data_IF_134516554600
#
_entry.id   IF_134516554600
#
_cell.length_a   1.000
_cell.length_b   1.000
_cell.length_c   1.000
_cell.angle_alpha   90.00
_cell.angle_beta   90.00
_cell.angle_gamma   90.00
#
_symmetry.space_group_name_H-M   'P 1'
#
loop_
_entity.id
_entity.type
_entity.pdbx_description
1 polymer ?
#
# COMPACT_ATOMS: atom_id res chain seq x y z
N UNK A 1 2.07 -43.02 29.15
CA UNK A 1 2.12 -43.48 28.06
C UNK A 1 1.04 -42.88 27.01
N UNK A 2 1.57 -41.99 25.93
CA UNK A 2 0.91 -41.56 25.04
C UNK A 2 1.30 -42.06 23.77
N UNK A 3 0.78 -42.45 23.13
CA UNK A 3 0.93 -43.25 21.68
C UNK A 3 0.90 -42.24 20.76
N UNK A 4 2.54 -42.82 20.14
CA UNK A 4 2.50 -41.78 18.76
C UNK A 4 1.82 -41.70 17.74
N UNK A 5 0.92 -40.64 17.93
CA UNK A 5 0.09 -40.32 16.47
C UNK A 5 1.13 -40.76 15.17
N UNK A 6 0.00 -41.72 14.19
CA UNK A 6 0.84 -41.82 12.96
C UNK A 6 0.66 -40.47 12.00
N UNK A 7 2.25 -40.63 11.56
CA UNK A 7 2.50 -38.76 11.09
C UNK A 7 1.59 -39.37 10.06
N UNK A 8 0.29 -38.15 9.95
CA UNK A 8 -0.14 -37.90 8.34
C UNK A 8 0.59 -37.21 7.53
N UNK A 9 0.63 -38.09 6.26
CA UNK A 9 1.05 -37.76 5.22
C UNK A 9 1.29 -36.53 4.77
N UNK A 10 2.48 -35.21 4.60
CA UNK A 10 2.13 -34.19 4.22
C UNK A 10 1.15 -34.22 3.05
N UNK A 11 0.43 -33.73 2.48
CA UNK A 11 -0.19 -33.13 1.10
C UNK A 11 0.53 -32.83 0.03
N UNK A 12 0.76 -33.15 -1.30
CA UNK A 12 1.64 -32.48 -2.18
C UNK A 12 0.89 -31.75 -3.12
N UNK A 13 1.43 -30.38 -3.49
CA UNK A 13 0.50 -29.57 -4.35
C UNK A 13 -0.21 -30.10 -5.59
N UNK A 14 0.18 -31.76 -6.36
CA UNK A 14 -0.35 -32.39 -7.42
C UNK A 14 -1.22 -33.30 -7.12
N UNK A 15 -1.82 -33.14 -5.68
CA UNK A 15 -2.62 -33.70 -5.04
C UNK A 15 -4.49 -32.94 -5.08
N UNK A 16 -4.00 -31.71 -5.09
CA UNK A 16 -5.07 -31.47 -5.67
C UNK A 16 -5.35 -31.02 -6.92
N UNK A 17 -4.75 -31.67 -7.71
CA UNK A 17 -5.19 -31.42 -9.06
C UNK A 17 -5.84 -32.75 -9.38
N UNK A 18 -5.87 -33.99 -9.07
CA UNK A 18 -6.28 -34.95 -9.23
C UNK A 18 -7.62 -34.96 -8.99
N UNK A 19 -8.14 -34.65 -7.99
CA UNK A 19 -9.57 -34.79 -7.55
C UNK A 19 -10.90 -34.11 -8.22
N UNK A 20 -10.23 -33.20 -9.35
CA UNK A 20 -11.23 -32.18 -10.28
C UNK A 20 -12.03 -33.46 -11.33
N UNK A 21 -11.74 -34.57 -11.76
CA UNK A 21 -12.20 -35.45 -12.85
C UNK A 21 -13.13 -36.43 -12.53
N UNK A 22 -13.56 -36.28 -11.05
CA UNK A 22 -15.51 -37.26 -10.66
C UNK A 22 -16.58 -36.40 -11.45
N UNK A 23 -17.03 -36.34 -12.40
CA UNK A 23 -18.25 -36.70 -13.22
C UNK A 23 -19.30 -37.63 -12.07
N UNK A 24 -20.22 -37.08 -11.34
CA UNK A 24 -21.43 -37.25 -10.89
C UNK A 24 -22.76 -36.44 -11.85
N UNK A 25 -23.27 -37.35 -12.13
CA UNK A 25 -23.99 -37.24 -13.09
C UNK A 25 -25.92 -36.68 -12.20
N UNK A 26 -26.26 -35.44 -11.91
CA UNK A 26 -27.46 -35.33 -11.13
C UNK A 26 -27.67 -34.17 -11.81
N UNK A 27 -28.87 -33.47 -11.95
CA UNK A 27 -28.99 -32.37 -12.35
C UNK A 27 -28.11 -30.96 -11.95
N UNK A 28 -26.89 -31.13 -12.37
CA UNK A 28 -25.82 -30.65 -11.17
C UNK A 28 -25.34 -29.57 -11.44
N UNK A 29 -25.45 -28.92 -9.94
CA UNK A 29 -24.85 -26.96 -10.02
C UNK A 29 -23.33 -27.19 -10.42
N UNK A 30 -23.11 -26.02 -11.33
CA UNK A 30 -21.64 -26.24 -11.67
C UNK A 30 -20.83 -25.24 -11.25
N UNK A 31 -19.64 -24.78 -10.88
CA UNK A 31 -19.49 -23.43 -10.52
C UNK A 31 -18.21 -23.19 -11.42
N UNK A 32 -17.91 -22.33 -12.37
CA UNK A 32 -17.33 -22.42 -13.18
C UNK A 32 -16.69 -20.50 -13.40
N UNK A 33 -15.44 -20.97 -13.64
CA UNK A 33 -14.33 -19.49 -14.03
C UNK A 33 -14.87 -18.91 -14.53
N UNK A 34 -14.82 -17.04 -14.72
CA UNK A 34 -15.25 -16.10 -14.82
C UNK A 34 -14.45 -15.88 -16.11
N UNK A 35 -14.30 -15.92 -17.39
CA UNK A 35 -13.10 -15.87 -18.22
C UNK A 35 -13.59 -15.03 -19.35
N UNK A 36 -14.43 -14.30 -19.67
CA UNK A 36 -14.86 -13.11 -20.79
C UNK A 36 -15.22 -11.80 -20.04
N UNK A 37 -14.36 -10.97 -20.55
CA UNK A 37 -14.93 -9.29 -19.92
C UNK A 37 -16.33 -8.82 -19.98
N UNK A 38 -17.46 -9.75 -20.97
CA UNK A 38 -18.20 -9.75 -20.64
C UNK A 38 -19.21 -10.27 -19.57
N UNK A 39 -18.67 -11.91 -19.35
CA UNK A 39 -18.86 -12.36 -18.03
C UNK A 39 -18.41 -11.42 -17.19
N UNK A 40 -17.49 -11.36 -16.62
CA UNK A 40 -16.76 -10.32 -15.45
C UNK A 40 -17.79 -8.85 -15.25
N UNK A 41 -18.12 -8.46 -16.63
CA UNK A 41 -18.85 -6.97 -16.32
C UNK A 41 -20.17 -7.21 -15.70
N UNK A 42 -20.46 -8.40 -16.47
CA UNK A 42 -22.23 -9.28 -15.86
C UNK A 42 -21.67 -9.66 -14.27
N UNK A 43 -21.01 -9.91 -14.07
CA UNK A 43 -20.38 -10.62 -12.37
C UNK A 43 -20.43 -9.60 -11.54
N UNK A 44 -19.49 -8.41 -11.87
CA UNK A 44 -19.81 -6.92 -11.21
C UNK A 44 -20.74 -6.21 -11.52
N UNK A 45 -21.67 -5.97 -12.22
CA UNK A 45 -22.57 -5.36 -12.00
C UNK A 45 -23.78 -6.60 -10.93
N UNK A 46 -23.73 -7.91 -11.38
CA UNK A 46 -24.84 -8.15 -10.17
C UNK A 46 -24.22 -8.42 -8.96
N UNK A 47 -22.81 -7.96 -8.39
CA UNK A 47 -22.60 -7.93 -7.43
C UNK A 47 -22.84 -6.70 -6.23
N UNK A 48 -22.28 -5.62 -7.53
CA UNK A 48 -22.95 -4.21 -7.02
C UNK A 48 -24.61 -4.05 -6.54
N UNK A 49 -25.06 -4.97 -7.58
CA UNK A 49 -27.04 -5.42 -7.17
C UNK A 49 -27.41 -5.59 -5.88
N UNK A 50 -26.85 -6.71 -5.68
CA UNK A 50 -27.41 -8.55 -4.57
C UNK A 50 -26.03 -8.66 -3.42
N UNK A 51 -25.13 -7.99 -3.76
CA UNK A 51 -23.80 -8.62 -2.78
C UNK A 51 -24.64 -6.53 -1.79
N UNK A 52 -24.59 -7.50 -0.24
CA UNK A 52 -24.71 -6.31 0.96
C UNK A 52 -23.87 -5.23 0.82
N UNK A 53 -22.38 -5.22 0.49
CA UNK A 53 -21.35 -4.09 0.69
C UNK A 53 -21.30 -3.51 -0.98
N UNK A 54 -22.38 -3.67 -1.85
CA UNK A 54 -22.28 -3.19 -3.23
C UNK A 54 -21.11 -2.83 -3.76
N UNK A 55 -19.52 -3.56 -3.74
CA UNK A 55 -18.63 -3.22 -4.04
C UNK A 55 -18.08 -4.27 -5.07
N UNK A 56 -17.32 -4.50 -5.98
CA UNK A 56 -17.10 -5.39 -6.74
C UNK A 56 -15.85 -5.44 -6.95
N UNK A 57 -14.92 -4.76 -6.53
CA UNK A 57 -13.43 -4.51 -6.52
C UNK A 57 -12.97 -5.64 -5.35
N UNK A 58 -12.02 -6.58 -5.77
CA UNK A 58 -11.55 -7.00 -4.68
C UNK A 58 -9.94 -6.96 -4.78
N UNK A 59 -8.89 -7.31 -4.02
CA UNK A 59 -7.65 -6.71 -3.39
C UNK A 59 -6.70 -7.63 -4.15
N UNK A 60 -5.55 -7.55 -4.69
CA UNK A 60 -4.55 -8.48 -4.92
C UNK A 60 -5.14 -9.50 -6.05
N UNK A 61 -4.55 -10.16 -5.93
CA UNK A 61 -4.60 -11.67 -7.19
C UNK A 61 -6.02 -12.09 -6.68
N UNK A 62 -7.19 -11.94 -7.73
CA UNK A 62 -8.42 -12.19 -7.48
C UNK A 62 -8.96 -13.33 -8.78
N UNK A 63 -9.98 -14.15 -8.09
CA UNK A 63 -10.75 -14.89 -8.79
C UNK A 63 -12.19 -14.92 -8.82
N UNK A 64 -12.81 -14.49 -9.68
CA UNK A 64 -14.13 -14.81 -10.10
C UNK A 64 -14.93 -15.73 -10.21
N UNK A 65 -16.35 -16.57 -9.96
CA UNK A 65 -16.62 -17.87 -10.10
C UNK A 65 -18.26 -17.59 -10.46
N UNK A 66 -19.05 -18.62 -11.01
CA UNK A 66 -20.29 -18.22 -11.44
C UNK A 66 -20.68 -19.85 -10.84
N UNK A 67 -21.94 -19.92 -10.30
CA UNK A 67 -22.94 -20.94 -9.77
C UNK A 67 -23.79 -20.82 -11.19
N UNK A 68 -23.65 -22.04 -12.07
CA UNK A 68 -24.61 -22.49 -12.75
C UNK A 68 -25.38 -23.58 -12.58
N UNK A 69 -26.97 -23.52 -12.95
CA UNK A 69 -27.97 -23.82 -13.06
C UNK A 69 -28.45 -24.42 -14.25
N UNK A 70 -28.48 -25.30 -15.34
CA UNK A 70 -29.11 -25.54 -16.41
C UNK A 70 -28.87 -24.48 -17.11
N UNK A 71 -27.65 -23.90 -17.23
CA UNK A 71 -26.86 -22.83 -17.75
C UNK A 71 -27.40 -21.43 -17.85
N UNK A 72 -28.27 -21.39 -16.21
CA UNK A 72 -28.81 -19.88 -15.76
C UNK A 72 -27.76 -19.82 -14.42
N UNK A 73 -27.23 -18.40 -14.39
CA UNK A 73 -26.64 -17.87 -13.14
C UNK A 73 -27.39 -17.88 -12.18
N UNK A 74 -27.03 -18.71 -11.27
CA UNK A 74 -27.49 -18.41 -10.00
C UNK A 74 -26.92 -18.14 -8.23
N UNK A 75 -25.79 -18.02 -8.32
CA UNK A 75 -25.09 -17.11 -7.43
C UNK A 75 -23.44 -17.22 -8.52
N UNK A 76 -22.72 -16.64 -7.35
CA UNK A 76 -21.65 -15.59 -7.53
C UNK A 76 -20.77 -15.60 -6.54
N UNK A 77 -19.78 -16.01 -6.88
CA UNK A 77 -18.28 -16.35 -5.79
C UNK A 77 -17.23 -15.51 -5.61
N UNK A 78 -16.57 -14.75 -5.69
CA UNK A 78 -15.22 -14.23 -5.47
C UNK A 78 -14.28 -14.14 -4.72
N UNK A 79 -12.48 -14.67 -5.06
CA UNK A 79 -11.79 -14.48 -4.19
C UNK A 79 -10.56 -13.25 -4.23
N UNK A 80 -10.33 -13.32 -3.30
CA UNK A 80 -8.96 -12.35 -3.57
C UNK A 80 -8.09 -12.81 -2.68
N UNK A 81 -6.74 -11.89 -2.61
CA UNK A 81 -5.79 -12.21 -1.69
C UNK A 81 -6.24 -11.82 -0.23
N UNK A 82 -5.24 -13.22 0.73
CA UNK A 82 -5.95 -13.10 2.07
C UNK A 82 -5.40 -11.63 2.71
N UNK A 83 -6.40 -10.75 3.73
CA UNK A 83 -6.13 -9.95 4.77
C UNK A 83 -4.61 -9.84 5.06
N UNK A 84 -3.66 -8.87 5.19
CA UNK A 84 -1.73 -8.80 5.29
C UNK A 84 -2.14 -9.45 6.85
N UNK A 85 -2.46 -8.83 7.39
CA UNK A 85 -2.10 -9.16 8.83
C UNK A 85 -3.91 -9.49 9.56
N UNK A 86 -4.24 -10.50 10.41
CA UNK A 86 -5.20 -11.10 10.83
C UNK A 86 -4.57 -11.65 12.23
N UNK A 87 -4.94 -10.99 13.44
CA UNK A 87 -4.54 -11.68 14.82
C UNK A 87 -4.76 -12.66 15.05
N UNK A 88 -6.49 -13.35 14.82
CA UNK A 88 -7.40 -14.93 14.87
C UNK A 88 -6.42 -15.58 14.06
N UNK A 89 -6.43 -15.43 12.45
CA UNK A 89 -6.24 -16.22 11.36
C UNK A 89 -4.43 -16.72 11.71
N UNK A 90 -3.43 -15.65 12.16
CA UNK A 90 -2.43 -15.58 12.35
C UNK A 90 -2.41 -16.37 13.35
N UNK A 91 -2.68 -16.18 14.87
CA UNK A 91 -2.65 -17.18 15.94
C UNK A 91 -2.85 -18.82 15.63
N UNK A 92 -3.54 -18.63 14.95
CA UNK A 92 -4.67 -20.28 14.02
C UNK A 92 -3.03 -20.62 13.45
N UNK A 93 -2.75 -20.39 12.69
CA UNK A 93 -1.62 -20.67 11.80
C UNK A 93 -0.29 -21.38 12.83
N UNK A 94 0.29 -20.10 13.60
CA UNK A 94 0.94 -20.22 14.28
C UNK A 94 2.40 -19.53 14.01
N UNK A 95 2.40 -18.81 12.77
CA UNK A 95 3.60 -18.36 11.74
C UNK A 95 4.23 -17.10 12.52
N UNK A 96 5.71 -16.75 12.20
CA UNK A 96 6.00 -15.62 12.41
C UNK A 96 5.88 -14.85 11.57
N UNK A 97 5.90 -13.42 11.46
CA UNK A 97 6.01 -12.56 10.48
C UNK A 97 7.00 -12.97 9.39
N UNK A 98 7.65 -13.56 9.31
CA UNK A 98 8.61 -13.68 8.06
C UNK A 98 8.20 -14.72 8.06
N UNK A 99 7.25 -15.60 8.28
CA UNK A 99 6.60 -16.56 7.55
C UNK A 99 5.62 -16.46 7.24
N UNK A 100 4.89 -15.37 7.78
CA UNK A 100 3.41 -14.98 6.81
C UNK A 100 3.96 -14.04 5.79
N UNK A 101 4.98 -13.23 5.45
CA UNK A 101 5.51 -12.64 4.35
C UNK A 101 6.10 -13.57 3.31
N UNK A 102 6.41 -14.86 3.38
CA UNK A 102 7.14 -15.70 2.67
C UNK A 102 5.51 -16.77 2.36
N UNK A 103 4.91 -16.56 2.67
CA UNK A 103 3.67 -17.85 2.29
C UNK A 103 2.27 -17.25 3.21
N UNK A 104 2.09 -15.86 3.10
CA UNK A 104 0.36 -15.28 3.05
C UNK A 104 -0.43 -15.59 1.89
N UNK A 105 0.51 -15.47 0.17
CA UNK A 105 -0.34 -15.59 -1.09
C UNK A 105 -0.24 -16.85 -1.51
N UNK A 106 -0.43 -17.81 -0.33
CA UNK A 106 -0.68 -19.25 -0.12
C UNK A 106 -1.96 -19.34 0.16
N UNK A 107 -2.63 -18.02 1.12
CA UNK A 107 -3.79 -17.95 1.46
C UNK A 107 -4.56 -17.37 0.53
N UNK A 108 -6.36 -17.52 0.74
CA UNK A 108 -7.31 -16.54 -0.03
C UNK A 108 -8.20 -16.46 0.10
N UNK A 109 -9.01 -15.39 0.51
CA UNK A 109 -9.84 -14.88 0.94
C UNK A 109 -11.20 -14.75 0.01
N UNK A 110 -12.25 -15.45 0.59
CA UNK A 110 -13.53 -15.45 0.34
C UNK A 110 -14.25 -13.98 0.30
N UNK A 111 -14.00 -13.26 -0.78
CA UNK A 111 -14.23 -12.14 -0.59
C UNK A 111 -15.42 -11.32 -1.16
N UNK A 112 -16.23 -11.78 -2.25
CA UNK A 112 -17.52 -12.42 -2.29
C UNK A 112 -18.49 -13.29 -2.60
N UNK A 113 -19.92 -13.63 -1.82
CA UNK A 113 -20.70 -14.48 -2.43
C UNK A 113 -22.06 -14.06 -1.88
N UNK A 114 -22.57 -14.16 -3.44
CA UNK A 114 -23.96 -13.98 -3.32
C UNK A 114 -24.96 -14.68 -3.97
N UNK A 115 -25.97 -15.45 -3.66
CA UNK A 115 -26.79 -15.97 -4.40
C UNK A 115 -27.83 -15.29 -5.13
N UNK A 116 -28.07 -15.82 -5.79
CA UNK A 116 -29.30 -14.54 -7.18
C UNK A 116 -30.53 -15.36 -7.08
N UNK A 117 -31.44 -15.83 -6.18
CA UNK A 117 -32.06 -16.93 -6.48
C UNK A 117 -32.92 -16.62 -4.83
N UNK A 118 -33.86 -16.80 -5.01
CA UNK A 118 -34.77 -16.64 -3.82
C UNK A 118 -34.49 -17.56 -2.91
N UNK A 119 -34.50 -17.06 -0.88
CA UNK A 119 -34.22 -17.78 0.03
C UNK A 119 -34.60 -19.03 -0.29
N UNK A 120 -34.58 -20.23 0.49
CA UNK A 120 -35.17 -21.12 0.31
C UNK A 120 -35.61 -22.13 -1.16
N UNK A 121 -35.22 -21.56 -2.16
CA UNK A 121 -35.55 -22.56 -3.09
C UNK A 121 -34.78 -23.58 -3.51
N UNK A 122 -33.66 -23.53 -3.21
CA UNK A 122 -32.86 -24.65 -3.43
C UNK A 122 -32.31 -24.95 -2.40
N UNK A 123 -31.91 -25.92 -1.28
CA UNK A 123 -31.83 -26.61 -0.17
C UNK A 123 -30.36 -26.71 -0.47
N UNK A 124 -29.21 -26.25 0.76
CA UNK A 124 -28.33 -25.74 1.06
C UNK A 124 -26.98 -25.77 -0.24
N UNK A 125 -27.72 -24.91 -1.24
CA UNK A 125 -27.14 -24.42 -2.24
C UNK A 125 -25.84 -23.64 -1.56
N UNK A 126 -25.90 -23.34 -0.65
CA UNK A 126 -25.01 -21.85 -0.51
C UNK A 126 -23.72 -22.74 -0.17
N UNK A 127 -23.73 -23.88 0.81
CA UNK A 127 -22.58 -25.06 1.31
C UNK A 127 -22.20 -25.96 0.20
N UNK A 128 -22.96 -26.28 -0.87
CA UNK A 128 -22.44 -27.04 -1.99
C UNK A 128 -22.41 -26.32 -2.90
N UNK A 129 -22.25 -24.86 -3.15
CA UNK A 129 -21.74 -24.15 -3.91
C UNK A 129 -20.00 -23.50 -3.31
N UNK A 130 -20.17 -23.46 -1.86
CA UNK A 130 -18.53 -23.38 -1.42
C UNK A 130 -17.94 -24.62 -1.90
N UNK A 131 -18.39 -25.62 -1.22
CA UNK A 131 -17.81 -27.30 -1.32
C UNK A 131 -16.91 -27.39 -2.91
N UNK A 132 -18.13 -27.24 -4.02
CA UNK A 132 -17.82 -27.15 -5.08
C UNK A 132 -16.60 -26.27 -5.62
N UNK A 133 -16.85 -25.25 -5.27
CA UNK A 133 -15.35 -24.27 -5.49
C UNK A 133 -14.56 -24.40 -5.11
N UNK A 134 -14.36 -25.17 -3.69
CA UNK A 134 -13.40 -25.16 -2.90
C UNK A 134 -12.54 -26.06 -3.63
N UNK A 135 -13.09 -27.29 -4.15
CA UNK A 135 -12.12 -28.35 -5.26
C UNK A 135 -11.94 -27.92 -6.17
N UNK A 136 -11.50 -26.91 -7.02
CA UNK A 136 -11.36 -26.47 -8.26
C UNK A 136 -10.15 -25.37 -8.18
N UNK A 137 -10.95 -24.33 -6.61
CA UNK A 137 -10.02 -23.27 -6.18
C UNK A 137 -8.76 -23.01 -6.17
N UNK A 138 -7.75 -23.86 -5.93
CA UNK A 138 -6.12 -23.86 -5.88
C UNK A 138 -5.79 -24.57 -7.10
N UNK A 139 -6.36 -25.29 -7.85
CA UNK A 139 -5.46 -25.85 -9.29
C UNK A 139 -6.14 -24.34 -10.34
N UNK A 140 -7.04 -23.59 -9.95
CA UNK A 140 -7.26 -22.12 -10.87
C UNK A 140 -6.66 -21.16 -10.44
N UNK A 141 -6.00 -21.54 -8.97
CA UNK A 141 -5.12 -20.28 -8.64
C UNK A 141 -4.10 -20.30 -9.35
N UNK A 142 -3.41 -21.82 -9.33
CA UNK A 142 -2.04 -22.49 -9.58
C UNK A 142 -2.35 -21.51 -11.06
N UNK A 143 -2.86 -22.29 -12.14
CA UNK A 143 -3.15 -21.32 -13.61
C UNK A 143 -2.73 -20.81 -13.65
N UNK A 144 -3.63 -19.53 -13.09
CA UNK A 144 -3.77 -17.87 -13.20
C UNK A 144 -2.44 -17.22 -12.90
N UNK A 145 -1.97 -17.68 -11.66
CA UNK A 145 -1.00 -16.87 -10.61
C UNK A 145 0.25 -17.61 -10.33
N UNK A 146 0.29 -18.74 -10.70
CA UNK A 146 1.52 -19.80 -10.26
C UNK A 146 1.69 -20.45 -9.37
N UNK A 147 1.06 -20.02 -8.42
CA UNK A 147 1.01 -20.43 -7.15
C UNK A 147 -0.18 -21.66 -6.24
N UNK A 148 -0.14 -22.80 -5.63
CA UNK A 148 -1.59 -22.98 -5.43
C UNK A 148 -2.02 -22.05 -3.71
N UNK A 149 -3.34 -22.57 -3.59
CA UNK A 149 -3.85 -22.19 -2.18
C UNK A 149 -3.94 -23.23 -1.29
N UNK A 150 -3.34 -22.79 0.00
CA UNK A 150 -3.37 -23.48 0.74
C UNK A 150 -4.85 -23.72 1.61
N UNK A 151 -4.67 -22.54 2.07
CA UNK A 151 -5.95 -22.15 3.22
C UNK A 151 -6.75 -20.84 3.12
N UNK A 152 -8.10 -21.28 3.20
CA UNK A 152 -9.08 -19.78 2.88
C UNK A 152 -9.53 -19.07 3.82
N UNK A 153 -9.99 -17.88 4.19
CA UNK A 153 -10.67 -17.60 5.16
C UNK A 153 -11.27 -16.50 4.69
N UNK A 154 -12.62 -16.05 5.06
CA UNK A 154 -13.82 -15.39 5.15
C UNK A 154 -14.16 -14.59 6.61
N UNK A 155 -15.37 -13.49 6.16
CA UNK A 155 -15.04 -12.38 7.07
C UNK A 155 -17.12 -12.33 6.93
N UNK A 156 -17.29 -12.88 7.87
CA UNK A 156 -18.76 -12.94 8.12
C UNK A 156 -19.44 -11.63 9.23
N UNK A 157 -20.20 -10.91 8.53
CA UNK A 157 -20.96 -9.63 9.61
C UNK A 157 -21.95 -10.53 10.18
N UNK A 158 -22.13 -10.62 11.48
CA UNK A 158 -22.93 -11.44 12.48
C UNK A 158 -24.44 -10.81 12.66
N UNK A 159 -24.79 -9.44 12.55
CA UNK A 159 -25.54 -8.61 12.38
C UNK A 159 -26.35 -8.89 11.39
N UNK A 160 -25.72 -9.76 10.24
CA UNK A 160 -26.91 -9.72 8.91
C UNK A 160 -26.58 -11.26 8.70
N UNK A 161 -25.96 -12.04 9.07
CA UNK A 161 -25.90 -13.64 8.82
C UNK A 161 -24.84 -14.33 9.67
N UNK A 162 -26.02 -15.14 9.86
CA UNK A 162 -25.11 -16.28 10.85
C UNK A 162 -24.10 -17.13 10.87
N UNK A 163 -23.59 -16.99 9.25
CA UNK A 163 -22.48 -18.11 8.92
C UNK A 163 -22.63 -19.36 8.79
N UNK A 164 -24.23 -20.06 8.51
CA UNK A 164 -24.23 -21.44 8.77
C UNK A 164 -23.80 -21.84 7.69
N UNK A 165 -24.10 -21.37 6.47
CA UNK A 165 -23.65 -22.04 4.98
C UNK A 165 -21.56 -22.72 4.84
N UNK A 166 -20.94 -21.49 5.86
CA UNK A 166 -19.88 -22.04 5.94
C UNK A 166 -19.66 -23.00 7.10
N UNK A 167 -20.39 -23.57 8.09
CA UNK A 167 -20.18 -24.40 9.22
C UNK A 167 -20.99 -25.30 8.62
N UNK A 168 -21.90 -25.13 7.67
CA UNK A 168 -22.25 -26.45 6.78
C UNK A 168 -21.14 -26.77 5.98
N UNK A 169 -20.54 -26.49 5.24
CA UNK A 169 -19.33 -26.81 4.12
C UNK A 169 -18.15 -26.95 5.02
N UNK A 170 -18.18 -27.10 6.46
CA UNK A 170 -17.08 -27.44 7.59
C UNK A 170 -15.99 -26.15 7.75
N UNK A 171 -15.98 -25.51 7.80
CA UNK A 171 -15.34 -24.56 7.95
C UNK A 171 -15.04 -23.82 9.24
N UNK A 172 -14.02 -23.65 9.67
CA UNK A 172 -13.42 -23.47 11.32
C UNK A 172 -13.55 -22.55 11.70
N UNK A 173 -14.67 -21.60 12.41
CA UNK A 173 -14.70 -20.23 12.95
C UNK A 173 -13.60 -19.99 14.32
N UNK A 174 -12.90 -19.02 14.03
CA UNK A 174 -11.58 -19.01 14.56
C UNK A 174 -11.78 -17.41 15.99
N UNK A 175 -12.98 -16.92 15.49
CA UNK A 175 -13.05 -15.65 16.52
C UNK A 175 -13.72 -14.79 15.77
N UNK A 176 -13.19 -13.22 16.52
CA UNK A 176 -13.76 -11.91 15.97
C UNK A 176 -12.80 -11.13 15.50
N UNK A 177 -12.97 -9.96 14.26
CA UNK A 177 -12.04 -9.47 13.86
C UNK A 177 -12.40 -8.11 14.50
N UNK A 178 -11.44 -7.19 14.96
CA UNK A 178 -11.46 -6.18 16.15
C UNK A 178 -12.38 -5.31 15.86
N UNK A 179 -13.15 -5.02 14.80
CA UNK A 179 -13.70 -4.19 14.06
C UNK A 179 -13.55 -2.90 13.29
N UNK A 180 -11.99 -3.03 13.17
CA UNK A 180 -11.38 -1.97 12.46
C UNK A 180 -11.83 -2.63 10.82
N UNK A 181 -12.01 -1.13 10.08
CA UNK A 181 -12.12 -1.76 8.50
C UNK A 181 -11.26 -0.04 7.71
N UNK A 182 -11.16 -0.44 6.53
CA UNK A 182 -10.12 -0.12 5.64
C UNK A 182 -11.17 1.43 5.29
N UNK A 183 -10.67 2.53 5.33
CA UNK A 183 -11.15 3.14 5.15
C UNK A 183 -11.35 3.50 3.26
N UNK A 184 -12.03 4.70 2.58
CA UNK A 184 -11.68 4.93 1.23
C UNK A 184 -10.37 5.74 1.13
N UNK A 185 -10.30 6.24 2.47
CA UNK A 185 -8.87 6.95 2.68
C UNK A 185 -7.64 6.07 2.63
N UNK A 186 -7.48 5.11 3.01
CA UNK A 186 -6.47 4.19 3.47
C UNK A 186 -6.01 4.03 4.84
N UNK A 187 -7.06 5.06 5.52
CA UNK A 187 -6.57 4.83 7.30
C UNK A 187 -7.75 3.32 7.73
N UNK A 188 -7.66 3.03 9.09
CA UNK A 188 -8.08 2.14 9.48
C UNK A 188 -9.44 2.66 10.65
N UNK A 189 -10.42 2.50 10.72
CA UNK A 189 -10.99 3.10 11.13
C UNK A 189 -12.29 2.16 11.86
N UNK A 190 -11.97 2.57 13.18
CA UNK A 190 -12.75 1.39 14.02
C UNK A 190 -14.28 2.18 14.03
N UNK A 191 -14.47 1.02 13.45
CA UNK A 191 -16.56 1.27 13.08
C UNK A 191 -16.93 -0.08 14.41
N UNK A 192 -16.40 -0.72 14.92
CA UNK A 192 -17.02 -1.06 16.11
C UNK A 192 -18.12 -2.17 15.30
N UNK A 193 -17.71 -2.60 14.19
CA UNK A 193 -18.32 -4.25 13.80
C UNK A 193 -17.66 -5.23 13.39
N UNK A 194 -17.15 -6.29 14.66
CA UNK A 194 -16.39 -7.12 14.49
C UNK A 194 -17.34 -8.12 13.82
N UNK A 195 -16.49 -9.19 12.72
CA UNK A 195 -17.45 -9.72 11.88
C UNK A 195 -16.50 -11.42 12.07
N UNK A 196 -16.99 -12.50 12.15
CA UNK A 196 -16.65 -13.40 12.17
C UNK A 196 -15.90 -14.07 11.37
N UNK A 197 -14.81 -14.81 11.64
CA UNK A 197 -13.66 -15.61 10.51
C UNK A 197 -13.61 -16.62 10.59
N UNK A 198 -13.77 -17.17 9.35
CA UNK A 198 -14.20 -19.00 9.02
C UNK A 198 -12.73 -18.95 8.15
N UNK A 199 -12.01 -20.15 8.94
CA UNK A 199 -11.40 -20.67 8.17
C UNK A 199 -11.80 -22.11 7.62
N UNK A 200 -10.88 -22.31 6.13
CA UNK A 200 -11.10 -23.78 5.27
C UNK A 200 -9.46 -24.09 4.96
N UNK A 201 -8.79 -25.01 5.59
CA UNK A 201 -7.69 -25.58 4.84
C UNK A 201 -8.26 -26.55 3.73
N UNK A 202 -7.27 -26.16 2.67
CA UNK A 202 -7.39 -26.93 1.60
C UNK A 202 -6.72 -28.02 1.22
N UNK A 203 -6.01 -28.41 1.93
CA UNK A 203 -5.25 -29.10 2.26
C UNK A 203 -4.72 -30.14 4.00
N UNK A 204 -4.67 -30.90 3.97
CA UNK A 204 -4.53 -31.44 5.48
C UNK A 204 -2.93 -30.81 6.02
N UNK A 205 -3.18 -30.45 7.35
CA UNK A 205 -1.94 -29.85 8.02
C UNK A 205 -1.42 -28.26 7.29
N UNK A 206 -2.61 -27.54 6.54
CA UNK A 206 -2.21 -26.47 6.63
C UNK A 206 -1.56 -25.38 6.96
N UNK A 207 -1.84 -25.19 8.59
CA UNK A 207 -0.85 -24.40 9.43
C UNK A 207 0.78 -25.13 9.60
N UNK A 208 0.65 -26.61 9.62
CA UNK A 208 1.77 -26.55 9.63
C UNK A 208 2.61 -26.46 8.85
N UNK A 209 2.10 -26.80 7.24
CA UNK A 209 2.87 -26.09 6.33
C UNK A 209 2.95 -24.54 6.27
N UNK A 210 1.60 -23.90 6.52
CA UNK A 210 2.30 -22.38 6.36
C UNK A 210 3.38 -21.65 7.67
N UNK A 211 3.53 -22.62 8.97
CA UNK A 211 4.09 -22.02 9.98
C UNK A 211 5.70 -22.99 9.98
N UNK A 212 5.60 -24.00 8.66
CA UNK A 212 7.35 -24.37 8.77
C UNK A 212 8.76 -23.52 8.98
N UNK A 213 9.29 -23.55 9.62
CA UNK A 213 10.68 -22.49 9.69
C UNK A 213 11.58 -22.75 8.15
N UNK A 214 11.50 -24.38 8.14
CA UNK A 214 11.72 -24.61 6.41
C UNK A 214 10.34 -25.25 5.68
N UNK A 215 9.75 -24.84 4.71
CA UNK A 215 8.40 -25.23 3.80
C UNK A 215 8.88 -26.53 3.52
N UNK A 216 7.73 -27.40 3.55
CA UNK A 216 8.43 -28.85 2.49
C UNK A 216 8.57 -28.80 1.68
N UNK A 217 9.36 -29.84 0.75
CA UNK A 217 9.81 -29.56 -0.41
C UNK A 217 9.04 -29.49 -1.47
N UNK A 218 7.88 -29.90 -1.41
CA UNK A 218 6.08 -30.22 -2.46
C UNK A 218 6.18 -28.72 -2.59
N UNK A 219 6.09 -27.60 -1.11
CA UNK A 219 5.73 -26.31 -1.13
C UNK A 219 6.78 -25.29 -1.79
N UNK A 220 7.93 -25.48 -1.19
CA UNK A 220 9.27 -24.65 -0.84
C UNK A 220 9.80 -23.89 -2.63
N UNK A 221 8.70 -24.26 -3.76
CA UNK A 221 8.86 -23.34 -4.72
C UNK A 221 8.21 -22.77 -5.13
N UNK A 222 6.56 -22.39 -3.91
CA UNK A 222 5.72 -21.22 -3.79
C UNK A 222 6.04 -20.15 -2.44
N UNK A 223 7.28 -20.64 -1.91
CA UNK A 223 7.54 -19.80 -0.56
C UNK A 223 8.14 -18.10 -1.81
N UNK A 224 7.89 -17.33 -1.57
CA UNK A 224 8.51 -16.49 -1.64
C UNK A 224 9.37 -15.49 -1.29
N UNK A 225 10.58 -15.33 -1.24
CA UNK A 225 11.61 -14.85 -0.34
C UNK A 225 11.33 -13.55 -0.40
N UNK A 226 11.22 -12.84 0.77
CA UNK A 226 11.14 -11.22 0.99
C UNK A 226 12.19 -10.82 0.18
N UNK A 227 11.96 -9.99 -0.88
CA UNK A 227 13.29 -9.30 -1.96
C UNK A 227 14.09 -8.87 -0.80
N UNK A 228 15.39 -9.02 -1.39
CA UNK A 228 16.36 -8.34 -0.34
C UNK A 228 16.23 -7.30 -0.14
N UNK A 229 15.90 -7.24 1.35
CA UNK A 229 16.36 -5.76 1.79
C UNK A 229 17.25 -4.87 1.31
N UNK A 230 16.85 -3.91 0.59
CA UNK A 230 17.86 -3.17 -0.30
C UNK A 230 18.39 -1.81 1.17
N UNK A 231 18.96 -1.85 2.12
CA UNK A 231 19.08 -0.68 2.74
C UNK A 231 19.28 0.38 2.31
N UNK A 232 19.16 0.96 2.17
CA UNK A 232 19.47 2.45 1.07
C UNK A 232 20.19 3.69 1.47
N UNK A 233 20.91 3.19 2.49
CA UNK A 233 22.03 4.72 3.14
C UNK A 233 23.04 3.72 3.57
N UNK A 234 24.01 4.58 3.20
CA UNK A 234 25.24 4.13 3.86
C UNK A 234 25.39 4.07 5.52
N UNK A 235 26.70 4.32 5.93
CA UNK A 235 26.70 4.26 7.87
C UNK A 235 26.87 5.94 7.87
N UNK A 236 27.60 6.32 7.05
CA UNK A 236 27.39 7.58 7.06
C UNK A 236 26.51 8.54 6.53
N UNK A 237 25.82 8.15 5.99
CA UNK A 237 24.55 8.73 5.75
C UNK A 237 23.11 8.85 6.71
N UNK A 238 23.30 7.34 7.05
CA UNK A 238 22.47 7.22 7.87
C UNK A 238 22.76 7.46 9.54
N UNK A 239 24.16 8.12 9.87
CA UNK A 239 24.76 9.10 10.65
C UNK A 239 24.30 10.33 10.50
N UNK A 240 24.59 10.84 9.75
CA UNK A 240 24.29 12.33 8.94
C UNK A 240 22.57 12.46 9.25
N UNK A 241 21.65 11.64 8.40
CA UNK A 241 20.17 11.89 9.31
C UNK A 241 19.94 11.43 10.43
N UNK A 242 20.34 11.12 11.12
CA UNK A 242 20.12 10.90 13.21
C UNK A 242 20.91 12.00 13.25
N UNK A 243 21.72 12.90 13.10
CA UNK A 243 21.78 14.38 13.51
C UNK A 243 21.33 15.29 13.12
N UNK A 244 20.75 15.17 11.75
CA UNK A 244 19.92 16.19 11.37
C UNK A 244 18.47 16.42 11.99
N UNK A 245 18.05 14.83 12.69
CA UNK A 245 17.06 14.72 13.51
C UNK A 245 17.08 14.79 14.45
N UNK A 246 18.12 14.88 15.36
CA UNK A 246 18.81 15.13 16.88
C UNK A 246 17.89 15.96 17.46
N UNK A 247 17.20 17.60 17.09
CA UNK A 247 16.82 18.40 17.31
C UNK A 247 15.24 17.84 17.70
N UNK A 248 14.36 16.94 16.52
CA UNK A 248 13.12 16.68 16.35
C UNK A 248 12.21 16.34 17.81
N UNK A 249 11.69 17.27 18.08
CA UNK A 249 10.88 17.36 19.46
C UNK A 249 9.95 15.72 19.80
N UNK A 250 10.25 15.40 20.61
CA UNK A 250 9.28 13.82 20.79
C UNK A 250 7.33 14.64 20.99
N UNK A 251 7.02 14.25 20.39
CA UNK A 251 5.46 14.85 20.84
C UNK A 251 4.38 13.85 21.82
N UNK A 252 5.18 12.85 21.78
CA UNK A 252 4.87 11.76 23.20
C UNK A 252 4.78 12.20 24.59
N UNK A 253 3.81 11.93 24.99
CA UNK A 253 3.33 12.16 26.49
C UNK A 253 4.59 11.54 27.37
N UNK A 254 4.53 10.40 27.05
CA UNK A 254 5.26 9.92 27.68
C UNK A 254 6.79 8.82 27.04
N UNK A 255 7.49 9.08 28.00
CA UNK A 255 9.09 8.49 27.89
C UNK A 255 9.31 6.93 28.01
N UNK A 256 8.54 6.28 28.99
CA UNK A 256 8.53 5.52 29.85
C UNK A 256 8.74 3.88 28.65
N UNK A 257 9.11 4.26 27.35
CA UNK A 257 8.43 3.14 26.19
C UNK A 257 9.46 2.52 25.45
N UNK A 258 8.82 1.47 25.11
CA UNK A 258 10.19 0.49 24.36
C UNK A 258 10.86 0.85 23.62
N UNK A 259 9.97 2.18 22.45
CA UNK A 259 11.12 2.32 21.35
C UNK A 259 11.03 4.68 22.09
N UNK A 260 12.68 4.57 22.70
CA UNK A 260 12.73 5.93 23.88
C UNK A 260 12.79 6.93 22.72
N UNK A 261 13.73 6.75 21.38
CA UNK A 261 14.37 7.75 20.48
C UNK A 261 13.52 7.78 19.23
N UNK A 262 13.16 9.17 19.49
CA UNK A 262 11.78 10.00 18.02
C UNK A 262 13.20 10.00 17.01
N UNK A 263 14.14 10.31 17.16
CA UNK A 263 14.98 10.21 15.55
C UNK A 263 15.23 9.00 14.97
N UNK A 264 15.36 8.17 15.96
CA UNK A 264 15.49 6.53 15.40
C UNK A 264 14.11 6.21 14.49
N UNK A 265 12.91 6.40 15.37
CA UNK A 265 12.03 6.00 14.74
C UNK A 265 11.62 6.67 13.16
N UNK A 266 11.72 8.15 13.32
CA UNK A 266 11.53 8.81 12.18
C UNK A 266 12.94 8.62 10.47
N UNK A 267 14.25 8.28 11.15
CA UNK A 267 15.54 7.82 10.21
C UNK A 267 14.75 6.22 10.03
N UNK A 268 14.22 5.57 10.73
CA UNK A 268 13.75 4.06 10.01
C UNK A 268 12.42 4.36 8.91
N UNK A 269 11.50 5.37 9.21
CA UNK A 269 10.63 5.67 8.35
C UNK A 269 11.42 5.94 6.79
N UNK A 270 12.24 7.18 7.36
CA UNK A 270 13.20 7.89 5.79
C UNK A 270 13.73 6.77 5.06
N UNK A 271 14.83 5.78 5.91
CA UNK A 271 15.31 5.13 5.34
C UNK A 271 14.19 4.17 4.24
N UNK A 272 13.21 3.72 5.15
CA UNK A 272 12.11 2.79 4.68
C UNK A 272 11.13 3.61 3.30
N UNK A 273 11.06 4.48 3.00
CA UNK A 273 10.91 5.42 1.72
C UNK A 273 11.57 5.72 0.97
N UNK A 274 13.04 6.06 0.99
CA UNK A 274 13.82 5.88 0.48
C UNK A 274 14.34 4.64 -0.58
N UNK A 275 14.24 3.70 -0.10
CA UNK A 275 13.65 2.54 -0.44
C UNK A 275 12.80 1.80 -1.34
N UNK A 276 11.78 2.87 -1.45
CA UNK A 276 10.63 2.81 -2.23
C UNK A 276 9.36 2.26 -1.84
N UNK A 277 9.48 2.34 0.07
CA UNK A 277 8.34 2.16 0.86
C UNK A 277 7.49 3.04 1.00
N UNK A 278 6.09 3.16 0.28
CA UNK A 278 4.99 4.08 -0.05
C UNK A 278 3.80 3.99 0.75
N UNK A 279 4.39 3.20 1.44
CA UNK A 279 2.69 2.89 2.73
C UNK A 279 3.37 2.79 4.02
N UNK A 280 2.41 3.31 5.36
CA UNK A 280 2.73 2.71 6.64
C UNK A 280 2.76 1.08 7.17
N UNK A 281 2.27 0.53 6.48
CA UNK A 281 2.74 -1.02 6.15
C UNK A 281 3.72 -1.74 5.69
N UNK A 282 4.24 -0.89 4.46
CA UNK A 282 5.51 -1.08 3.95
C UNK A 282 6.68 -0.79 4.81
N UNK A 283 6.11 0.45 5.28
CA UNK A 283 8.01 0.87 5.93
C UNK A 283 7.86 0.48 7.15
N UNK A 284 6.31 -0.27 8.12
CA UNK A 284 6.59 -1.17 9.03
C UNK A 284 7.28 -2.52 8.68
N UNK A 285 6.91 -2.92 8.07
CA UNK A 285 7.72 -4.41 7.15
C UNK A 285 8.83 -3.75 6.83
N UNK A 286 9.04 -2.76 5.86
CA UNK A 286 10.72 -2.79 5.99
C UNK A 286 11.51 -2.52 7.69
N UNK A 287 10.94 -1.78 8.16
CA UNK A 287 11.16 -1.79 9.83
C UNK A 287 11.36 -3.55 10.48
N UNK A 288 10.81 -4.05 10.43
CA UNK A 288 10.79 -5.29 10.87
C UNK A 288 11.74 -6.71 10.06
N UNK A 289 12.37 -6.20 8.96
CA UNK A 289 12.83 -6.54 8.15
C UNK A 289 14.64 -6.51 7.94
N UNK A 290 14.49 -5.32 9.22
CA UNK A 290 16.10 -4.77 9.32
C UNK A 290 17.09 -5.64 10.18
N UNK A 291 18.13 -6.23 9.81
CA UNK A 291 18.96 -6.94 11.06
C UNK A 291 19.62 -5.88 11.90
N UNK A 292 19.82 -6.56 13.36
CA UNK A 292 20.56 -6.20 14.61
C UNK A 292 21.65 -5.38 13.94
N UNK A 293 22.81 -5.42 12.80
CA UNK A 293 23.36 -4.44 12.56
C UNK A 293 23.00 -3.12 11.82
N UNK A 294 21.59 -3.10 11.41
CA UNK A 294 20.95 -2.20 10.56
C UNK A 294 20.33 -0.92 11.65
N UNK A 295 19.63 -1.71 12.85
CA UNK A 295 19.00 -1.39 13.92
C UNK A 295 19.65 -0.65 14.95
N UNK A 296 20.77 -0.70 15.23
CA UNK A 296 22.36 -0.77 15.75
C UNK A 296 22.80 0.35 14.49
N UNK A 297 22.79 0.46 13.82
CA UNK A 297 23.32 1.77 13.51
C UNK A 297 22.13 2.60 13.33
N UNK A 298 20.80 2.65 13.02
CA UNK A 298 19.61 3.77 13.37
C UNK A 298 19.41 3.95 14.80
N UNK A 299 20.29 3.34 15.81
CA UNK A 299 20.17 3.49 17.57
C UNK A 299 18.63 3.28 18.07
N UNK A 300 18.25 2.23 17.16
CA UNK A 300 16.94 1.38 17.63
C UNK A 300 17.31 1.17 19.14
N UNK A 301 15.89 0.94 19.77
CA UNK A 301 16.02 0.64 21.49
C UNK A 301 16.31 -0.57 21.63
N UNK A 302 17.09 -1.14 22.64
CA UNK A 302 17.80 -2.09 23.06
C UNK A 302 16.71 -2.73 23.95
N UNK A 303 16.60 -4.41 23.60
CA UNK A 303 15.43 -5.19 24.90
C UNK A 303 16.52 -5.50 26.25
N UNK A 304 15.81 -4.85 26.95
CA UNK A 304 16.60 -5.49 28.35
C UNK A 304 17.52 -6.47 28.96
N UNK A 305 16.52 -7.76 28.78
CA UNK A 305 15.83 -8.98 28.74
C UNK A 305 17.44 -9.51 27.67
N UNK A 306 16.86 -9.67 26.15
CA UNK A 306 17.25 -10.31 24.99
C UNK A 306 18.45 -9.80 24.78
N UNK A 307 19.04 -8.70 25.09
CA UNK A 307 19.68 -7.59 24.55
C UNK A 307 19.76 -7.29 22.99
N UNK A 308 18.99 -7.41 22.48
CA UNK A 308 19.16 -7.34 20.93
C UNK A 308 17.80 -5.66 20.78
N UNK A 309 18.29 -5.49 19.43
CA UNK A 309 17.92 -5.04 19.34
C UNK A 309 16.46 -4.68 18.87
N UNK A 310 15.29 -3.60 18.71
CA UNK A 310 14.34 -3.91 18.37
C UNK A 310 13.55 -3.06 17.59
N UNK A 311 12.82 -3.64 16.50
CA UNK A 311 12.38 -3.14 15.27
C UNK A 311 11.08 -2.51 15.74
N UNK A 312 11.17 -1.22 15.33
CA UNK A 312 9.64 -0.51 16.06
C UNK A 312 8.34 -1.19 15.21
N UNK A 313 7.07 -1.46 15.42
CA UNK A 313 5.90 -1.45 14.73
C UNK A 313 5.48 -0.70 14.04
N UNK A 314 4.79 -0.89 12.64
CA UNK A 314 3.74 -0.46 12.21
C UNK A 314 3.21 0.84 12.54
N UNK A 315 2.23 0.53 13.80
CA UNK A 315 1.81 1.05 14.80
C UNK A 315 2.21 2.04 15.60
N UNK A 316 3.82 1.43 16.62
CA UNK A 316 4.70 2.55 16.91
C UNK A 316 4.84 3.44 15.82
N UNK A 317 5.59 3.46 14.81
CA UNK A 317 5.73 4.56 13.14
C UNK A 317 4.60 5.70 13.10
N UNK A 318 3.43 4.99 12.80
CA UNK A 318 2.41 5.73 12.47
C UNK A 318 1.75 6.74 13.53
N UNK A 319 1.93 6.36 14.55
CA UNK A 319 1.52 6.89 16.21
C UNK A 319 2.66 8.34 16.40
N UNK A 320 3.36 8.01 15.95
CA UNK A 320 4.69 8.93 15.91
C UNK A 320 4.18 10.07 14.75
N UNK A 321 4.57 9.82 13.61
CA UNK A 321 4.36 10.68 12.45
C UNK A 321 3.38 11.41 12.32
N UNK A 322 1.56 10.79 13.32
CA UNK A 322 0.88 11.80 12.75
C UNK A 322 0.96 12.58 14.28
N UNK A 323 1.90 12.70 14.97
CA UNK A 323 2.15 13.68 16.36
C UNK A 323 3.03 14.49 16.32
N UNK A 324 3.94 14.26 15.29
CA UNK A 324 5.13 15.44 14.48
C UNK A 324 4.42 16.83 14.22
N UNK A 325 5.15 17.40 14.25
CA UNK A 325 5.21 18.90 13.95
C UNK A 325 5.93 18.70 12.15
N UNK A 326 4.54 18.61 11.68
CA UNK A 326 5.42 18.71 10.17
C UNK A 326 6.21 20.06 9.57
N UNK A 327 5.77 20.87 10.24
CA UNK A 327 6.92 21.97 9.61
C UNK A 327 8.33 21.88 10.06
N UNK A 328 8.50 21.50 11.67
CA UNK A 328 9.88 21.36 11.92
C UNK A 328 10.35 19.90 11.30
N UNK A 329 9.40 18.91 11.00
CA UNK A 329 9.93 17.82 10.20
C UNK A 329 10.47 18.05 8.75
N UNK A 330 9.39 19.13 8.14
CA UNK A 330 9.99 19.37 6.75
C UNK A 330 11.24 20.12 6.80
N UNK A 331 11.44 21.04 7.46
CA UNK A 331 12.61 21.92 7.57
C UNK A 331 13.83 20.76 7.47
N UNK A 332 14.20 19.77 8.63
CA UNK A 332 15.12 19.01 9.22
C UNK A 332 15.36 18.24 8.12
N UNK A 333 14.78 17.49 7.37
CA UNK A 333 14.43 16.84 6.09
C UNK A 333 15.36 17.48 5.10
N UNK A 334 14.44 18.61 4.83
CA UNK A 334 15.43 20.02 3.47
C UNK A 334 17.02 20.00 4.03
N UNK A 335 16.80 20.57 5.43
CA UNK A 335 18.14 20.87 5.34
C UNK A 335 19.21 19.88 5.43
N UNK A 336 18.65 18.85 5.86
CA UNK A 336 19.65 17.25 5.60
C UNK A 336 19.65 17.35 3.59
N UNK A 337 19.13 17.28 3.43
CA UNK A 337 19.01 17.39 1.70
C UNK A 337 19.61 18.31 1.25
N UNK A 338 19.73 19.52 1.41
CA UNK A 338 20.87 20.21 1.38
C UNK A 338 22.09 20.36 0.97
N UNK A 339 22.37 19.77 2.84
CA UNK A 339 23.48 19.41 3.30
C UNK A 339 24.64 18.46 1.96
N UNK A 340 23.76 17.70 1.49
CA UNK A 340 24.39 16.69 0.23
C UNK A 340 24.58 17.53 -1.03
N UNK A 341 23.83 18.58 -1.16
CA UNK A 341 23.98 19.47 -2.82
C UNK A 341 24.80 20.63 -3.05
N UNK A 342 25.06 20.86 -1.05
CA UNK A 342 26.20 21.66 -1.23
C UNK A 342 27.40 22.18 -2.02
N UNK A 343 27.86 21.19 -2.82
CA UNK A 343 28.69 20.39 -3.42
C UNK A 343 28.80 20.94 -4.98
N UNK A 344 27.51 21.24 -5.12
CA UNK A 344 26.79 21.08 -6.72
C UNK A 344 26.10 22.37 -6.69
N UNK A 345 26.33 23.27 -7.88
CA UNK A 345 25.74 24.10 -8.50
C UNK A 345 23.90 23.52 -9.05
N UNK A 346 22.84 23.93 -8.67
CA UNK A 346 21.60 23.52 -8.82
C UNK A 346 21.71 24.39 -10.59
N UNK A 347 21.81 23.39 -11.27
CA UNK A 347 21.54 23.47 -13.11
C UNK A 347 20.17 24.38 -13.03
N UNK A 348 19.27 23.52 -12.76
CA UNK A 348 18.15 23.84 -13.06
C UNK A 348 16.94 23.26 -11.94
N UNK A 349 15.86 23.90 -11.86
CA UNK A 349 14.48 23.74 -10.56
C UNK A 349 13.28 23.94 -10.77
N UNK A 350 12.78 22.84 -10.83
CA UNK A 350 11.57 22.34 -11.33
C UNK A 350 10.13 22.80 -10.13
N UNK A 351 9.31 24.00 -10.16
CA UNK A 351 8.55 24.33 -9.19
C UNK A 351 7.04 23.54 -9.50
N UNK A 352 6.76 23.31 -8.73
CA UNK A 352 5.11 22.44 -8.98
C UNK A 352 4.02 22.32 -7.70
N UNK A 353 3.19 22.15 -7.62
CA UNK A 353 2.26 22.12 -6.67
C UNK A 353 1.55 20.61 -7.02
N UNK A 354 1.44 20.06 -6.11
CA UNK A 354 1.55 18.74 -5.61
C UNK A 354 -0.11 19.09 -4.43
N UNK A 355 -1.39 18.62 -5.20
CA UNK A 355 -2.44 18.04 -4.43
C UNK A 355 -2.22 16.46 -3.64
N UNK A 356 -2.14 16.42 -2.86
CA UNK A 356 -2.25 15.36 -1.85
C UNK A 356 -3.98 14.72 -1.92
N UNK A 357 -4.12 14.41 -2.53
CA UNK A 357 -5.80 14.20 -3.06
C UNK A 357 -6.63 13.13 -2.08
N UNK A 358 -5.89 12.37 -1.14
CA UNK A 358 -6.33 11.39 -0.12
C UNK A 358 -6.28 12.20 1.38
N UNK A 359 -5.89 13.55 1.26
CA UNK A 359 -5.62 14.10 2.34
C UNK A 359 -6.84 15.55 2.44
N UNK A 360 -6.60 15.65 1.32
CA UNK A 360 -8.19 16.76 1.18
C UNK A 360 -9.93 15.84 1.49
N UNK A 361 -9.75 14.58 1.62
CA UNK A 361 -10.96 14.02 1.78
C UNK A 361 -11.33 13.76 3.59
N UNK A 362 -10.40 14.03 4.23
CA UNK A 362 -10.34 14.25 5.53
C UNK A 362 -10.40 15.56 6.40
N UNK A 363 -10.45 16.40 5.61
CA UNK A 363 -10.83 17.51 6.10
C UNK A 363 -11.10 18.81 5.82
N UNK A 364 -12.19 17.90 4.55
CA UNK A 364 -12.82 19.20 3.50
C UNK A 364 -11.96 20.12 3.02
N UNK A 365 -10.68 20.08 3.33
CA UNK A 365 -9.60 20.87 2.52
C UNK A 365 -8.59 20.52 2.31
N UNK A 366 -8.29 20.90 0.47
CA UNK A 366 -6.72 19.93 -0.17
C UNK A 366 -5.49 20.27 0.92
N UNK A 367 -4.90 19.16 0.63
CA UNK A 367 -2.89 19.79 1.54
C UNK A 367 -2.48 19.78 0.13
N UNK A 368 -2.07 21.02 0.05
CA UNK A 368 -1.12 21.24 -1.62
C UNK A 368 0.50 21.43 -0.57
N UNK A 369 0.68 20.63 -1.09
CA UNK A 369 2.41 20.84 -1.33
C UNK A 369 3.00 21.53 -2.73
N UNK A 370 3.89 22.97 -2.35
CA UNK A 370 4.53 23.25 -3.06
C UNK A 370 5.85 22.90 -3.07
N UNK A 371 6.46 22.48 -4.10
CA UNK A 371 7.81 21.92 -4.05
C UNK A 371 8.95 22.75 -5.13
N UNK A 372 10.34 22.41 -4.61
CA UNK A 372 11.20 22.76 -5.79
C UNK A 372 12.30 21.78 -5.83
N UNK A 373 12.16 21.15 -7.06
CA UNK A 373 12.68 19.88 -7.47
C UNK A 373 14.56 20.27 -7.72
N UNK A 374 15.35 20.19 -7.84
CA UNK A 374 16.69 19.77 -8.78
C UNK A 374 16.06 18.84 -9.75
N UNK A 375 16.51 19.31 -10.96
CA UNK A 375 16.10 18.19 -12.12
C UNK A 375 16.95 17.18 -12.58
N UNK A 376 18.31 17.63 -11.89
CA UNK A 376 19.36 16.93 -12.64
C UNK A 376 19.64 15.63 -11.11
N UNK A 377 19.49 16.01 -10.35
CA UNK A 377 19.72 15.13 -9.29
C UNK A 377 18.35 14.42 -8.25
N UNK A 378 17.14 14.75 -9.08
CA UNK A 378 15.82 14.26 -8.57
C UNK A 378 15.73 14.47 -7.26
N UNK A 379 16.26 15.44 -6.20
CA UNK A 379 16.50 15.96 -5.17
C UNK A 379 15.05 17.04 -4.59
N UNK A 380 14.20 16.89 -4.06
CA UNK A 380 13.78 17.93 -3.43
C UNK A 380 14.47 18.90 -2.88
N UNK A 381 14.75 20.06 -3.25
CA UNK A 381 15.62 21.51 -2.61
C UNK A 381 14.87 21.77 -1.19
N UNK A 382 13.69 22.06 -1.55
CA UNK A 382 12.62 22.67 -0.15
C UNK A 382 10.90 22.03 -0.78
N UNK A 383 10.35 21.84 0.37
CA UNK A 383 8.84 21.86 0.22
C UNK A 383 7.95 22.72 1.09
N UNK A 384 6.92 23.11 0.79
CA UNK A 384 6.34 23.66 1.67
C UNK A 384 4.43 23.80 1.60
N UNK A 385 4.08 23.84 2.63
CA UNK A 385 2.43 23.80 2.52
C UNK A 385 2.10 24.98 1.76
N UNK A 386 0.92 24.61 0.70
CA UNK A 386 0.43 26.14 0.88
C UNK A 386 -1.00 25.79 1.41
N UNK A 387 -1.39 26.98 2.50
CA UNK A 387 -2.25 27.68 3.55
C UNK A 387 -3.76 27.18 2.70
N UNK A 388 -4.95 26.84 2.61
CA UNK A 388 -6.24 26.50 2.33
C UNK A 388 -6.78 27.68 1.00
N UNK A 389 -6.47 28.59 1.80
CA UNK A 389 -7.16 29.73 1.34
C UNK A 389 -6.10 30.60 0.46
N UNK A 390 -4.87 30.32 0.61
CA UNK A 390 -3.79 30.58 -0.48
C UNK A 390 -3.22 29.97 -2.03
N UNK A 391 -3.03 30.83 -2.78
CA UNK A 391 -2.53 29.88 -4.21
C UNK A 391 -0.79 29.62 -4.14
N UNK A 392 -0.36 29.15 -5.02
CA UNK A 392 1.20 29.48 -5.72
C UNK A 392 1.99 30.38 -5.61
N UNK A 393 1.11 31.29 -6.14
CA UNK A 393 1.70 32.52 -6.74
C UNK A 393 2.54 33.27 -5.59
N UNK A 394 1.95 34.04 -4.33
CA UNK A 394 2.47 34.53 -2.97
C UNK A 394 3.37 33.95 -2.41
N UNK A 395 3.12 32.05 -2.51
CA UNK A 395 4.14 31.07 -1.54
C UNK A 395 5.21 30.58 -2.65
N UNK A 396 5.55 30.85 -3.94
CA UNK A 396 6.63 30.77 -4.55
C UNK A 396 8.03 31.53 -3.93
N UNK A 397 7.45 32.64 -3.44
CA UNK A 397 9.07 33.58 -2.88
C UNK A 397 9.01 32.72 -1.69
N UNK A 398 8.54 32.01 -0.97
CA UNK A 398 8.85 31.98 0.35
C UNK A 398 8.88 30.48 0.39
N UNK A 399 8.72 29.45 -0.84
CA UNK A 399 9.56 28.20 -1.49
C UNK A 399 10.99 28.68 -1.56
N UNK A 400 11.18 29.81 -2.24
CA UNK A 400 12.50 29.80 -2.57
C UNK A 400 13.50 30.94 -2.34
N UNK A 401 13.15 31.40 -0.91
CA UNK A 401 13.50 32.17 -0.31
C UNK A 401 15.13 32.05 0.03
N UNK A 402 15.21 31.08 0.94
CA UNK A 402 16.42 30.17 1.50
C UNK A 402 17.73 29.45 0.45
N UNK A 403 17.00 29.42 -0.62
CA UNK A 403 18.12 28.71 -1.95
C UNK A 403 18.97 30.09 -2.68
N UNK A 404 19.94 29.13 -2.75
CA UNK A 404 21.00 30.22 -3.46
C UNK A 404 20.86 29.69 -4.95
N UNK A 405 20.10 30.44 -6.28
CA UNK A 405 19.85 29.91 -7.20
C UNK A 405 20.46 31.00 -8.24
N UNK A 406 21.80 31.41 -8.19
CA UNK A 406 22.64 32.36 -8.88
C UNK A 406 22.90 31.13 -9.93
N UNK A 407 22.82 31.98 -11.16
CA UNK A 407 22.82 31.25 -12.67
C UNK A 407 21.85 29.78 -12.93
N UNK A 408 21.32 29.51 -11.91
CA UNK A 408 19.71 28.40 -11.84
C UNK A 408 18.77 28.78 -12.87
N UNK A 409 18.12 27.97 -13.89
CA UNK A 409 17.57 27.72 -14.71
C UNK A 409 15.93 27.38 -13.68
N UNK A 410 15.29 28.52 -13.86
CA UNK A 410 13.69 28.13 -13.01
C UNK A 410 13.00 27.52 -13.62
N UNK A 411 12.16 26.61 -13.55
CA UNK A 411 11.00 26.12 -14.35
C UNK A 411 9.95 26.07 -13.69
N UNK A 412 8.69 26.98 -14.21
CA UNK A 412 7.58 26.80 -13.16
C UNK A 412 6.49 26.70 -13.87
N UNK A 413 4.93 26.24 -13.60
CA UNK A 413 4.09 25.97 -14.74
C UNK A 413 2.50 27.79 -15.36
N UNK A 414 2.36 27.32 -15.70
CA UNK A 414 1.37 28.59 -16.37
C UNK A 414 0.97 29.72 -15.44
N UNK A 415 0.44 28.49 -14.28
CA UNK A 415 -0.11 29.72 -12.69
C UNK A 415 0.63 30.28 -12.33
N UNK A 416 2.02 29.68 -12.33
CA UNK A 416 3.32 31.36 -11.90
C UNK A 416 3.88 31.72 -12.71
N UNK A 417 3.30 32.02 -13.99
CA UNK A 417 3.95 33.08 -14.87
C UNK A 417 3.13 34.37 -14.95
N UNK A 418 3.95 35.10 -14.12
CA UNK A 418 3.42 36.28 -13.30
C UNK A 418 4.93 37.30 -13.30
N UNK A 419 4.64 38.57 -14.12
CA UNK A 419 5.74 39.30 -13.94
C UNK A 419 6.38 39.36 -12.40
N UNK A 420 5.90 39.91 -11.61
CA UNK A 420 6.11 39.65 -10.09
C UNK A 420 7.39 38.26 -9.65
N UNK A 421 7.00 37.36 -10.35
CA UNK A 421 7.50 35.99 -10.24
C UNK A 421 8.61 35.85 -11.80
N UNK A 422 8.63 36.52 -12.35
CA UNK A 422 10.29 36.32 -13.05
C UNK A 422 10.62 38.19 -12.79
N UNK A 423 10.44 38.75 -11.87
CA UNK A 423 11.22 39.90 -11.59
C UNK A 423 11.89 39.14 -10.18
N UNK A 424 10.76 38.60 -9.26
CA UNK A 424 11.53 37.96 -7.66
C UNK A 424 12.92 36.95 -8.38
N UNK A 425 12.15 36.40 -9.51
CA UNK A 425 13.23 35.30 -9.88
C UNK A 425 14.76 35.68 -10.84
N UNK A 426 14.46 36.81 -11.28
CA UNK A 426 15.96 37.74 -11.88
C UNK A 426 16.52 38.39 -11.09
N UNK A 427 15.96 39.15 -10.54
CA UNK A 427 16.53 40.31 -9.70
C UNK A 427 16.81 39.69 -7.84
N UNK A 428 15.85 39.13 -7.39
CA UNK A 428 16.45 38.57 -6.06
C UNK A 428 17.39 37.56 -6.13
N UNK A 429 16.84 36.54 -6.95
CA UNK A 429 17.52 35.25 -7.39
C UNK A 429 18.97 35.18 -8.00
N UNK A 430 19.18 36.03 -9.19
CA UNK A 430 20.12 36.23 -9.75
C UNK A 430 19.83 34.94 -11.12
N UNK A 431 18.61 34.31 -11.13
CA UNK A 431 18.61 33.00 -11.45
C UNK A 431 17.68 33.08 -13.04
N UNK A 432 17.68 32.53 -14.08
CA UNK A 432 17.12 32.47 -15.09
C UNK A 432 15.22 31.65 -14.95
N UNK A 433 14.60 31.87 -15.83
CA UNK A 433 13.81 31.65 -15.76
C UNK A 433 12.88 30.50 -17.23
N UNK A 434 12.52 29.49 -17.07
CA UNK A 434 11.11 29.26 -18.32
C UNK A 434 9.71 28.72 -17.32
N UNK A 435 9.31 29.72 -18.10
CA UNK A 435 7.29 30.04 -17.16
C UNK A 435 6.40 29.77 -18.85
N UNK A 436 5.80 28.38 -18.34
CA UNK A 436 4.42 28.15 -19.63
C UNK A 436 3.98 29.13 -19.33
N UNK A 437 3.50 29.34 -20.72
CA UNK A 437 2.58 30.92 -21.26
C UNK A 437 1.81 29.74 -21.79
N UNK A 438 0.15 29.96 -21.49
CA UNK A 438 -1.24 29.72 -21.38
C UNK A 438 -2.18 30.24 -21.77
N UNK A 439 -3.12 30.27 -22.00
CA UNK A 439 -4.30 30.81 -22.55
C UNK A 439 -5.18 31.61 -21.00
N UNK A 440 -4.50 31.20 -19.99
CA UNK A 440 -4.69 32.27 -18.43
C UNK A 440 -3.89 33.77 -18.85
N UNK A 441 -2.91 33.50 -20.12
CA UNK A 441 -2.14 35.19 -19.86
C UNK A 441 -2.51 35.48 -21.80
N UNK A 442 -3.62 35.57 -22.00
CA UNK A 442 -4.20 35.59 -23.48
C UNK A 442 -3.22 36.91 -24.10
N UNK A 443 -3.11 37.81 -23.52
CA UNK A 443 -2.13 38.84 -24.76
C UNK A 443 -0.79 38.47 -24.80
N UNK A 444 -0.22 38.03 -23.46
CA UNK A 444 1.24 37.17 -23.63
C UNK A 444 1.26 35.93 -24.58
N UNK A 445 0.58 34.62 -24.48
CA UNK A 445 0.18 33.90 -25.48
C UNK A 445 0.20 34.37 -26.88
N UNK A 446 -0.62 35.78 -27.05
CA UNK A 446 -0.81 35.83 -28.78
C UNK A 446 0.49 36.50 -29.33
N UNK A 447 0.96 37.14 -28.43
CA UNK A 447 2.87 38.05 -28.53
C UNK A 447 3.59 36.56 -29.19
N UNK A 448 3.13 35.74 -28.24
CA UNK A 448 4.60 34.66 -28.54
C UNK A 448 3.79 33.86 -29.55
N UNK A 449 2.62 33.55 -29.68
CA UNK A 449 2.50 32.65 -31.21
C UNK A 449 3.05 33.62 -32.36
N UNK A 450 2.80 34.96 -32.42
CA UNK A 450 3.09 35.80 -33.50
C UNK A 450 5.05 35.28 -33.65
N UNK A 451 5.57 35.64 -32.81
CA UNK A 451 7.44 34.98 -32.54
C UNK A 451 7.48 33.88 -33.10
N UNK A 452 6.45 33.07 -32.82
CA UNK A 452 6.81 31.30 -33.34
C UNK A 452 6.64 30.98 -34.88
N UNK A 453 5.96 32.03 -35.85
CA UNK A 453 6.07 32.37 -37.01
C UNK A 453 7.39 33.10 -37.80
N UNK A 454 8.11 33.78 -36.94
CA UNK A 454 9.17 33.77 -37.27
C UNK A 454 10.38 33.05 -37.87
N UNK A 455 11.13 33.05 -38.63
CA UNK A 455 12.51 32.21 -39.46
C UNK A 455 13.58 31.47 -38.27
N UNK A 456 13.85 30.75 -38.12
CA UNK A 456 14.30 29.54 -36.92
C UNK A 456 15.30 30.19 -36.39
N UNK A 457 15.21 30.89 -35.61
CA UNK A 457 16.17 31.34 -34.07
C UNK A 457 16.16 31.01 -33.03
N UNK A 458 16.77 30.39 -32.25
CA UNK A 458 16.75 30.23 -31.10
C UNK A 458 16.82 31.64 -30.47
N UNK A 459 15.44 31.96 -29.77
CA UNK A 459 15.08 33.26 -28.94
C UNK A 459 14.99 32.68 -27.65
N UNK A 460 16.14 33.18 -26.82
CA UNK A 460 16.22 33.43 -25.31
C UNK A 460 15.92 34.74 -25.61
N UNK A 461 14.86 35.18 -24.53
CA UNK A 461 14.30 37.18 -24.07
C UNK A 461 15.42 36.94 -23.58
N UNK A 462 16.20 37.94 -23.65
CA UNK A 462 17.55 38.75 -22.62
C UNK A 462 16.30 39.53 -22.00
N UNK A 463 16.79 39.71 -20.84
CA UNK A 463 16.42 40.20 -19.26
C UNK A 463 16.47 41.78 -19.79
N UNK A 464 16.77 42.23 -20.34
CA UNK A 464 17.04 43.82 -20.42
C UNK A 464 15.57 43.99 -21.19
N UNK A 465 15.07 45.25 -19.98
CA UNK A 465 14.03 45.74 -20.62
C UNK A 465 14.75 47.41 -20.24
N UNK A 466 14.41 48.52 -21.57
CA UNK A 466 14.39 49.43 -21.14
C UNK A 466 13.08 50.36 -20.62
#
# INVERSE_FOLDING_TARGET
>A
MICPGKIKRIAKPEDLVTEVLRETTTKAITVELVNSPEEEDRWNKLIRKKHYLKEHRMVGESLRYVIKQDGEWIGLLGWSSAAFHLGPRDAWIGWTDAQRHAARHLVACNARFALLTPKGRWPNLASRSLSLNLQRLSADWLERYGHPIILVETYVDPQRFEGTCYRAANWIEIGLTKGFGRSRLGFYQLHQQPKAIFLYPLVPNASQILSAPLMPPAWAPYRREPPPLHYPLSGQQTRSLLQALAPLQDPRRYRGWRHRRVDSLVAIAAAAMIAGNNSLIDIGEFSQSLNQNQLRSLRASRCRRTRKFIAPSETTIRRVLQRLDPVELDRLVNDWLRSHLQDRNIAALAVDGKCARTAAKIKGQGLMLFGALDTHTQLFCRQIQIPAKTNEIPTLKDLLRDLDLRGTLVSADALNTQCATADHIVEKKKADYLLVVKANQPKLFDKLARLSHAPKGVFFPSAHHD
#
